data_IF_097077326945
#
_entry.id   IF_097077326945
#
_cell.length_a   1.000
_cell.length_b   1.000
_cell.length_c   1.000
_cell.angle_alpha   90.00
_cell.angle_beta   90.00
_cell.angle_gamma   90.00
#
_symmetry.space_group_name_H-M   'P 1'
#
loop_
_entity.id
_entity.type
_entity.pdbx_description
1 polymer ?
#
# COMPACT_ATOMS: atom_id res chain seq x y z
N UNK A 1 3.26 17.39 -3.09
CA UNK A 1 2.92 16.62 -3.69
C UNK A 1 1.32 16.83 -3.21
N UNK A 2 0.19 16.51 -5.02
CA UNK A 2 -0.91 16.67 -4.71
C UNK A 2 -1.51 14.88 -4.53
N UNK A 3 -2.92 15.53 -3.71
CA UNK A 3 -3.11 13.76 -3.44
C UNK A 3 -3.39 12.50 -4.75
N UNK A 4 -3.44 13.22 -5.71
CA UNK A 4 -3.88 12.49 -7.31
C UNK A 4 -2.70 11.69 -7.08
N UNK A 5 -1.90 12.11 -7.28
CA UNK A 5 -0.22 11.11 -7.16
C UNK A 5 -0.02 10.52 -5.71
N UNK A 6 -0.65 10.58 -4.74
CA UNK A 6 -0.06 10.00 -3.74
C UNK A 6 -1.18 8.49 -3.53
N UNK A 7 -2.40 8.84 -4.24
CA UNK A 7 -3.87 7.97 -4.73
C UNK A 7 -3.36 6.56 -5.58
N UNK A 8 -2.53 7.46 -6.62
CA UNK A 8 -2.16 6.48 -7.83
C UNK A 8 -0.43 5.22 -6.69
N UNK A 9 0.01 6.09 -6.13
CA UNK A 9 1.28 5.05 -5.25
C UNK A 9 0.72 4.24 -4.39
N UNK A 10 -0.62 4.54 -3.95
CA UNK A 10 -1.25 4.00 -2.80
C UNK A 10 -2.32 2.24 -3.92
N UNK A 11 -2.49 2.79 -5.37
CA UNK A 11 -3.39 1.78 -5.66
C UNK A 11 -1.61 1.21 -6.28
N UNK A 12 -0.75 1.07 -6.53
CA UNK A 12 0.09 0.57 -6.95
C UNK A 12 0.67 -0.32 -5.72
N UNK A 13 0.55 0.19 -4.39
CA UNK A 13 1.12 -0.69 -3.01
C UNK A 13 -0.27 -1.72 -2.59
N UNK A 14 -0.93 -1.53 -3.03
CA UNK A 14 -2.81 -2.01 -2.68
C UNK A 14 -2.14 -3.40 -4.11
N UNK A 15 -1.92 -3.34 -5.05
CA UNK A 15 -1.85 -3.91 -5.86
C UNK A 15 -0.70 -4.90 -5.19
N UNK A 16 0.45 -4.31 -5.40
CA UNK A 16 1.57 -5.83 -4.82
C UNK A 16 0.97 -6.25 -3.53
N UNK A 17 0.48 -6.01 -2.18
CA UNK A 17 -0.38 -6.63 -1.26
C UNK A 17 -1.29 -7.00 -1.78
N UNK A 18 -1.91 -7.43 -2.36
CA UNK A 18 -2.64 -8.18 -2.81
C UNK A 18 -2.19 -9.33 -3.37
N UNK A 19 -1.45 -9.26 -4.44
CA UNK A 19 -0.72 -10.35 -5.30
C UNK A 19 0.42 -11.04 -4.03
N UNK A 20 0.95 -10.21 -2.94
CA UNK A 20 1.88 -11.24 -2.20
C UNK A 20 0.56 -11.99 -1.26
N UNK A 21 0.04 -11.27 -0.84
CA UNK A 21 -1.16 -11.89 0.17
C UNK A 21 -1.45 -13.33 -0.58
N UNK A 22 -1.77 -12.71 -2.01
CA UNK A 22 -2.49 -13.96 -2.48
C UNK A 22 -1.28 -15.58 -2.41
N UNK A 23 -0.26 -14.99 -2.79
CA UNK A 23 0.77 -16.30 -3.08
C UNK A 23 1.15 -16.75 -1.39
N UNK A 24 1.15 -16.08 -0.21
CA UNK A 24 1.31 -16.63 0.87
C UNK A 24 -0.12 -17.47 0.84
N UNK A 25 -1.43 -16.96 0.33
CA UNK A 25 -2.34 -17.59 1.19
C UNK A 25 -2.44 -18.93 0.30
N UNK A 26 -2.31 -19.12 -1.14
CA UNK A 26 -2.52 -20.32 -1.79
C UNK A 26 -1.09 -21.33 -1.85
N UNK A 27 0.38 -20.73 -1.75
CA UNK A 27 0.75 -21.46 -1.62
C UNK A 27 2.19 -21.32 -0.63
N UNK A 28 1.96 -20.62 0.64
CA UNK A 28 2.69 -20.76 1.59
C UNK A 28 3.89 -19.99 1.50
N UNK A 29 3.90 -19.55 0.70
CA UNK A 29 5.41 -18.66 0.41
C UNK A 29 6.00 -17.64 1.46
N UNK A 30 6.99 -17.80 2.50
CA UNK A 30 7.26 -17.28 3.58
C UNK A 30 7.50 -15.92 2.96
N UNK A 31 8.17 -15.59 1.62
CA UNK A 31 8.85 -14.22 1.23
C UNK A 31 7.43 -13.53 0.87
N UNK A 32 6.54 -14.07 0.54
CA UNK A 32 5.20 -12.98 0.65
C UNK A 32 4.72 -12.70 1.52
N UNK A 33 4.71 -13.28 2.98
CA UNK A 33 4.02 -13.11 3.59
C UNK A 33 5.01 -11.57 4.29
N UNK A 34 6.42 -11.69 4.01
CA UNK A 34 7.26 -10.59 4.51
C UNK A 34 7.28 -9.38 3.48
N UNK A 35 6.74 -9.47 2.53
CA UNK A 35 6.32 -8.37 1.68
C UNK A 35 5.53 -8.13 1.77
N UNK A 36 4.21 -8.59 1.65
CA UNK A 36 2.70 -8.35 2.33
C UNK A 36 2.68 -7.52 3.46
N UNK A 37 3.46 -7.55 4.46
CA UNK A 37 3.62 -6.73 5.67
C UNK A 37 4.02 -5.42 5.49
N UNK A 38 4.89 -5.40 4.43
CA UNK A 38 6.00 -4.54 4.36
C UNK A 38 5.14 -3.50 3.18
N UNK A 39 4.56 -4.02 2.34
CA UNK A 39 3.21 -2.92 1.61
C UNK A 39 2.73 -2.48 2.20
N UNK A 40 1.81 -3.56 3.33
CA UNK A 40 0.88 -2.74 4.66
C UNK A 40 1.62 -1.58 5.12
N UNK A 41 2.82 -1.14 5.60
CA UNK A 41 3.39 -0.61 6.68
C UNK A 41 3.69 0.91 5.30
N UNK A 42 3.59 0.35 4.17
CA UNK A 42 4.23 1.61 3.46
C UNK A 42 2.22 2.10 3.22
N UNK A 43 1.60 1.82 3.21
CA UNK A 43 -0.01 1.94 2.48
C UNK A 43 -0.46 3.01 3.52
N UNK A 44 0.02 2.11 5.13
CA UNK A 44 0.04 3.14 6.15
C UNK A 44 0.36 4.10 6.22
N UNK A 45 1.89 4.18 5.92
CA UNK A 45 2.43 5.47 5.66
C UNK A 45 1.86 6.77 5.11
N UNK A 46 1.60 6.25 3.76
CA UNK A 46 1.29 7.09 2.85
C UNK A 46 -0.31 7.58 2.81
N UNK A 47 -1.15 6.69 3.55
CA UNK A 47 -2.10 6.97 4.14
C UNK A 47 -2.28 8.34 4.74
N UNK A 48 -1.65 8.49 6.16
CA UNK A 48 -1.62 9.60 7.00
C UNK A 48 -1.29 10.41 6.05
N UNK A 49 -0.31 10.93 5.08
CA UNK A 49 0.14 11.30 4.30
C UNK A 49 -0.79 11.99 3.06
N UNK A 50 -2.02 11.26 2.95
CA UNK A 50 -2.90 11.21 1.69
C UNK A 50 -3.88 12.48 3.18
N UNK A 51 -4.46 11.83 4.05
CA UNK A 51 -5.36 12.30 4.83
C UNK A 51 -4.68 14.67 4.72
N UNK A 52 -3.69 14.51 5.23
CA UNK A 52 -3.03 15.58 5.44
C UNK A 52 -2.96 16.55 3.79
N UNK A 53 -2.26 15.99 3.06
CA UNK A 53 -2.09 16.61 1.89
C UNK A 53 -3.62 17.08 1.29
N UNK A 54 -4.98 15.93 1.32
CA UNK A 54 -5.66 16.15 0.95
C UNK A 54 -6.98 17.20 1.68
N UNK A 55 -6.63 17.38 3.13
CA UNK A 55 -6.82 18.68 3.86
C UNK A 55 -6.21 19.69 3.69
N UNK A 56 -4.77 20.17 3.13
CA UNK A 56 -4.27 21.17 2.68
C UNK A 56 -4.89 21.62 0.76
N UNK A 57 -5.26 20.76 0.36
CA UNK A 57 -6.34 20.88 -0.79
C UNK A 57 -7.59 21.38 -1.13
N UNK A 58 -8.40 21.68 0.29
CA UNK A 58 -9.76 21.53 0.22
C UNK A 58 -9.86 23.52 0.53
#
# INVERSE_FOLDING_TARGET
MASKEIFEELEQLWNTFTENHNRFSEKQVKAAAVRARKSINEIRKLASKYRSTQLAES
#
